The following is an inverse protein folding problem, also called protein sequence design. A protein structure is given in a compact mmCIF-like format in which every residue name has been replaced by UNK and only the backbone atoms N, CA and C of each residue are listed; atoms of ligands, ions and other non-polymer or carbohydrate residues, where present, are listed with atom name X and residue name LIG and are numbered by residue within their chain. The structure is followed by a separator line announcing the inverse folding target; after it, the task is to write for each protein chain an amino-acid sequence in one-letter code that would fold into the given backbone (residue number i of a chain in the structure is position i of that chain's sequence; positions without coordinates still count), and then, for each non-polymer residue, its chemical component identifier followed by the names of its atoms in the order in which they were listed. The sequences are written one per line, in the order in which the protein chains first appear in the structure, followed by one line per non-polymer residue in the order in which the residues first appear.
data_IF_002843589491
#
_entry.id   IF_002843589491
#
_cell.length_a   1.000
_cell.length_b   1.000
_cell.length_c   1.000
_cell.angle_alpha   90.00
_cell.angle_beta   90.00
_cell.angle_gamma   90.00
#
_symmetry.space_group_name_H-M   'P 1'
#
loop_
_entity.id
_entity.type
_entity.pdbx_description
1 polymer ?
#
# COMPACT_ATOMS: atom_id res chain seq x y z
N UNK A 1 -19.96 10.31 5.35
CA UNK A 1 -19.21 9.58 6.46
C UNK A 1 -19.25 10.38 7.41
N UNK A 2 -18.86 9.87 8.69
CA UNK A 2 -18.91 10.87 9.52
C UNK A 2 -17.08 10.74 10.02
N UNK A 3 -16.64 11.79 10.52
CA UNK A 3 -15.21 12.04 11.08
C UNK A 3 -14.59 10.53 12.04
N UNK A 4 -15.34 10.08 12.80
CA UNK A 4 -15.12 8.97 13.46
C UNK A 4 -15.15 7.70 12.74
N UNK A 5 -15.58 7.32 11.47
CA UNK A 5 -15.88 7.01 10.33
C UNK A 5 -14.24 6.86 9.47
N UNK A 6 -14.02 7.90 9.17
CA UNK A 6 -12.65 8.66 8.64
C UNK A 6 -11.47 8.12 9.29
N UNK A 7 -11.67 8.40 10.26
CA UNK A 7 -10.77 7.86 11.31
C UNK A 7 -10.49 6.60 11.41
N UNK A 8 -11.35 5.84 11.47
CA UNK A 8 -11.26 4.21 11.20
C UNK A 8 -10.26 3.68 10.31
N UNK A 9 -10.48 4.47 9.26
CA UNK A 9 -9.75 4.15 7.87
C UNK A 9 -8.55 4.29 8.07
N UNK A 10 -7.34 4.56 9.31
CA UNK A 10 -6.52 4.38 9.05
C UNK A 10 -5.72 3.31 10.12
N UNK A 11 -4.60 3.03 9.88
CA UNK A 11 -3.84 2.75 11.28
C UNK A 11 -3.72 2.98 12.20
N UNK A 12 -3.86 3.07 13.99
CA UNK A 12 -4.45 3.75 14.80
C UNK A 12 -3.18 4.40 15.29
N UNK A 13 -2.00 3.77 15.19
CA UNK A 13 -0.93 3.69 15.57
C UNK A 13 0.26 4.37 14.40
N UNK A 14 -0.22 5.15 13.83
CA UNK A 14 0.50 5.49 12.53
C UNK A 14 0.50 7.33 12.70
N UNK A 15 1.76 7.82 12.55
CA UNK A 15 3.38 7.12 12.41
C UNK A 15 4.06 6.61 13.90
N UNK A 16 4.76 5.21 13.14
CA UNK A 16 5.57 4.41 14.45
C UNK A 16 6.66 3.73 14.01
N UNK A 17 7.67 4.49 13.81
CA UNK A 17 9.22 3.52 13.37
C UNK A 17 9.80 2.82 14.80
N UNK A 18 9.88 1.27 14.42
CA UNK A 18 9.89 0.32 15.11
C UNK A 18 11.39 -0.36 14.95
N UNK A 19 12.00 -0.08 13.73
CA UNK A 19 13.02 -0.86 13.44
C UNK A 19 14.18 0.31 13.70
N UNK A 20 15.40 -0.07 14.36
CA UNK A 20 16.64 0.64 14.37
C UNK A 20 17.30 0.92 13.19
N UNK A 21 16.78 0.83 11.54
CA UNK A 21 17.51 1.32 10.64
C UNK A 21 16.25 1.49 9.61
N UNK A 22 16.33 2.17 8.58
CA UNK A 22 15.40 2.62 8.10
C UNK A 22 16.39 2.72 6.30
N UNK A 23 16.33 1.63 5.06
CA UNK A 23 15.01 0.46 5.32
C UNK A 23 15.44 -0.69 6.81
N UNK A 24 14.37 -0.78 7.02
CA UNK A 24 14.72 -2.23 8.49
C UNK A 24 15.65 -3.16 7.23
N UNK A 25 15.46 -4.75 8.02
CA UNK A 25 16.41 -5.18 7.68
C UNK A 25 15.22 -6.20 6.36
N UNK A 26 14.02 -6.23 6.89
CA UNK A 26 13.25 -7.14 5.42
C UNK A 26 12.86 -6.01 4.60
N UNK A 27 12.78 -5.04 4.58
CA UNK A 27 12.45 -4.13 3.74
C UNK A 27 13.87 -3.97 2.94
N UNK A 28 15.10 -3.46 3.42
CA UNK A 28 16.43 -4.09 2.55
C UNK A 28 16.81 -5.02 2.09
N UNK A 29 16.27 -6.14 2.41
CA UNK A 29 16.16 -7.60 1.48
C UNK A 29 15.52 -7.59 0.40
N UNK A 30 13.88 -7.02 0.62
CA UNK A 30 13.43 -7.20 -0.50
C UNK A 30 13.53 -6.09 -2.04
N UNK A 31 14.36 -4.90 -1.38
CA UNK A 31 14.62 -3.85 -2.71
C UNK A 31 15.63 -4.56 -3.11
N UNK A 32 16.37 -5.38 -2.05
CA UNK A 32 18.22 -5.91 -3.10
C UNK A 32 17.69 -7.02 -4.01
N UNK A 33 16.59 -7.87 -3.46
CA UNK A 33 16.04 -8.74 -4.64
C UNK A 33 15.39 -7.47 -5.70
N UNK A 34 14.27 -6.80 -5.88
CA UNK A 34 13.96 -6.03 -6.71
C UNK A 34 15.34 -5.12 -7.57
N UNK A 35 16.29 -4.94 -7.21
CA UNK A 35 17.69 -4.27 -7.84
C UNK A 35 18.17 -5.66 -8.95
N UNK A 36 17.95 -7.06 -8.11
CA UNK A 36 19.10 -8.10 -8.79
C UNK A 36 18.12 -8.66 -9.84
N UNK A 37 16.16 -8.28 -10.08
CA UNK A 37 15.16 -8.98 -10.38
C UNK A 37 14.44 -8.24 -11.63
N UNK A 38 14.40 -7.33 -11.57
CA UNK A 38 13.78 -5.21 -11.99
C UNK A 38 14.94 -5.21 -12.71
N UNK A 39 14.08 -4.17 -13.93
CA UNK A 39 14.97 -3.36 -14.66
C UNK A 39 14.69 -2.13 -14.16
N UNK A 40 15.41 -1.23 -14.03
CA UNK A 40 15.58 -0.16 -13.52
C UNK A 40 14.71 1.44 -13.93
N UNK A 41 14.50 1.08 -15.15
CA UNK A 41 13.59 1.92 -15.74
C UNK A 41 11.90 2.04 -15.09
N UNK A 42 11.58 1.56 -13.94
CA UNK A 42 10.69 1.71 -12.59
C UNK A 42 11.10 2.22 -11.76
N UNK A 43 11.36 4.00 -11.81
CA UNK A 43 11.52 4.43 -10.19
C UNK A 43 13.02 4.11 -9.42
N UNK A 44 13.45 2.80 -9.85
CA UNK A 44 15.30 2.61 -9.80
C UNK A 44 14.98 2.25 -8.38
N UNK A 45 14.17 1.01 -7.44
CA UNK A 45 14.18 1.15 -6.68
C UNK A 45 14.47 1.94 -5.56
N UNK A 46 14.40 3.13 -5.00
CA UNK A 46 15.19 4.33 -4.39
C UNK A 46 14.23 4.29 -3.35
N UNK A 47 12.80 4.37 -3.18
CA UNK A 47 12.29 4.53 -2.72
C UNK A 47 12.64 3.24 -1.24
N UNK A 48 12.94 3.82 -0.35
CA UNK A 48 13.70 2.81 0.69
C UNK A 48 12.53 2.61 1.25
N UNK A 49 11.07 1.66 1.12
CA UNK A 49 10.24 1.26 1.53
C UNK A 49 9.58 0.24 0.91
N UNK A 50 9.69 -1.19 1.67
CA UNK A 50 8.60 -2.54 0.88
C UNK A 50 7.46 -2.07 1.71
N UNK A 51 6.31 -1.71 1.03
CA UNK A 51 4.77 -1.89 2.00
C UNK A 51 4.63 -3.25 1.82
N UNK A 52 3.83 -3.63 3.21
CA UNK A 52 3.08 -4.83 3.60
C UNK A 52 1.83 -4.71 3.47
N UNK A 53 1.52 -3.48 4.04
CA UNK A 53 -0.10 -3.33 4.22
C UNK A 53 -0.38 -1.61 4.14
N UNK A 54 -1.49 -1.14 3.40
CA UNK A 54 -1.98 0.19 3.75
C UNK A 54 -3.50 -0.04 3.88
N UNK A 55 -3.82 1.16 4.78
CA UNK A 55 -4.98 1.47 4.50
C UNK A 55 -5.62 2.87 4.98
N UNK A 56 -6.71 3.46 4.24
CA UNK A 56 -6.71 5.07 4.34
C UNK A 56 -5.74 6.04 3.91
N UNK A 57 -5.11 6.74 4.61
CA UNK A 57 -3.90 7.95 4.49
C UNK A 57 -2.38 6.90 4.99
N UNK A 58 -2.59 5.89 5.35
CA UNK A 58 -1.43 4.96 6.36
C UNK A 58 -1.37 3.66 5.61
N UNK A 59 0.17 3.64 6.07
CA UNK A 59 1.02 2.48 5.17
C UNK A 59 1.56 1.70 6.42
N UNK A 60 1.97 0.25 6.23
CA UNK A 60 2.69 -0.04 7.48
C UNK A 60 3.75 -1.24 6.24
N UNK A 61 5.42 -1.03 6.30
CA UNK A 61 6.67 -1.81 6.20
C UNK A 61 6.58 -3.00 6.10
N UNK A 62 7.17 -3.83 5.62
CA UNK A 62 7.47 -5.18 5.93
C UNK A 62 8.01 -5.66 7.72
N UNK A 63 8.64 -4.26 8.21
CA UNK A 63 9.93 -4.17 9.42
C UNK A 63 8.75 -4.16 10.39
N UNK A 64 7.36 -3.38 9.71
CA UNK A 64 6.42 -3.22 11.05
C UNK A 64 6.00 -1.73 11.58
N UNK A 65 6.92 -0.90 10.56
CA UNK A 65 6.81 0.42 10.65
C UNK A 65 5.63 1.46 10.03
N UNK A 66 4.81 1.86 11.14
CA UNK A 66 3.85 2.69 10.03
C UNK A 66 3.90 4.02 9.97
N UNK A 67 3.35 4.67 8.40
CA UNK A 67 3.94 5.89 8.04
C UNK A 67 2.11 6.81 7.95
N UNK A 68 2.69 7.89 7.51
CA UNK A 68 1.63 8.81 7.00
C UNK A 68 2.17 8.65 5.27
N UNK A 69 1.10 8.51 4.38
CA UNK A 69 0.67 8.60 3.12
C UNK A 69 0.74 10.15 2.26
N UNK A 70 1.95 10.57 2.19
CA UNK A 70 1.09 12.27 1.09
C UNK A 70 1.26 11.79 -0.38
N UNK A 71 1.51 10.52 -0.63
CA UNK A 71 1.81 10.36 -2.05
C UNK A 71 0.30 10.19 -2.63
N UNK A 72 -0.25 9.26 -1.77
CA UNK A 72 -1.20 8.59 -2.57
C UNK A 72 -1.08 7.51 -3.72
N UNK A 73 0.53 7.10 -3.85
CA UNK A 73 0.53 6.73 -5.17
C UNK A 73 1.02 7.22 -6.30
N UNK A 74 1.52 8.44 -6.67
CA UNK A 74 1.24 9.49 -7.25
C UNK A 74 -0.71 10.05 -7.89
N UNK A 75 -1.03 10.05 -7.03
CA UNK A 75 -2.63 10.64 -6.97
C UNK A 75 -3.61 9.39 -7.20
N UNK A 76 -3.42 8.35 -7.23
CA UNK A 76 -4.28 7.14 -7.69
C UNK A 76 -5.11 6.98 -6.33
N UNK A 77 -4.72 7.00 -5.37
CA UNK A 77 -5.68 6.65 -4.08
C UNK A 77 -6.03 7.31 -3.55
N UNK A 78 -6.73 8.54 -4.17
CA UNK A 78 -7.29 9.46 -3.74
C UNK A 78 -8.20 9.14 -2.37
N UNK A 79 -9.16 8.15 -2.70
CA UNK A 79 -10.35 7.66 -1.62
C UNK A 79 -9.53 6.70 0.11
N UNK A 80 -8.36 7.03 -0.74
CA UNK A 80 -7.57 6.18 0.63
C UNK A 80 -7.02 5.13 -0.17
N UNK A 81 -6.43 4.26 0.35
CA UNK A 81 -5.58 2.25 -0.13
C UNK A 81 -6.49 1.43 0.82
N UNK A 82 -6.36 0.93 0.32
CA UNK A 82 -7.59 -0.33 0.58
C UNK A 82 -9.15 0.20 1.11
N UNK A 83 -9.62 1.40 0.72
CA UNK A 83 -10.60 1.93 1.07
C UNK A 83 -11.68 0.64 0.97
N UNK A 84 -12.83 0.26 2.54
CA UNK A 84 -13.58 -0.95 2.17
C UNK A 84 -14.55 -1.12 1.09
N UNK A 85 -15.88 0.29 0.66
CA UNK A 85 -16.34 0.04 -0.37
C UNK A 85 -15.71 -0.05 -1.85
N UNK A 86 -14.38 -0.08 -1.83
CA UNK A 86 -13.46 -0.14 -3.34
C UNK A 86 -13.31 -1.63 -2.73
N UNK A 87 -12.69 -2.34 -1.83
CA UNK A 87 -12.22 -3.68 -1.85
C UNK A 87 -13.78 -4.22 -2.09
N UNK A 88 -14.60 -4.16 -1.66
CA UNK A 88 -15.83 -5.07 -1.90
C UNK A 88 -16.72 -5.16 -2.91
N UNK A 89 -16.35 -4.04 -3.65
CA UNK A 89 -17.01 -3.79 -5.76
C UNK A 89 -15.89 -4.72 -6.21
N UNK A 90 -14.65 -4.80 -5.76
CA UNK A 90 -13.95 -5.57 -6.53
C UNK A 90 -13.82 -7.34 -6.10
N UNK A 91 -14.01 -7.52 -5.00
CA UNK A 91 -14.74 -8.83 -3.99
C UNK A 91 -15.78 -8.88 -5.49
N UNK A 92 -16.68 -8.64 -5.20
CA UNK A 92 -18.07 -9.15 -5.76
C UNK A 92 -17.79 -9.07 -7.27
N UNK A 93 -17.34 -8.26 -7.52
CA UNK A 93 -16.94 -8.53 -9.37
C UNK A 93 -16.00 -9.23 -9.64
N UNK A 94 -15.11 -10.08 -8.53
CA UNK A 94 -14.12 -10.68 -8.94
C UNK A 94 -14.93 -12.00 -9.07
N UNK A 95 -15.82 -12.66 -8.31
CA UNK A 95 -16.53 -13.85 -7.87
C UNK A 95 -17.54 -14.11 -9.43
N UNK A 96 -17.65 -13.01 -9.98
CA UNK A 96 -19.00 -13.07 -11.06
C UNK A 96 -17.99 -12.93 -12.96
N UNK A 97 -17.10 -12.02 -13.02
CA UNK A 97 -16.40 -12.32 -13.96
C UNK A 97 -15.44 -11.20 -14.27
N UNK A 98 -14.36 -11.70 -14.20
CA UNK A 98 -12.47 -10.93 -13.97
C UNK A 98 -12.34 -10.11 -15.52
N UNK A 99 -12.60 -10.94 -16.58
CA UNK A 99 -12.52 -10.58 -17.76
C UNK A 99 -13.28 -11.18 -18.99
N UNK A 100 -13.87 -10.43 -19.68
CA UNK A 100 -14.36 -10.51 -20.77
C UNK A 100 -13.83 -9.73 -22.21
N UNK A 101 -13.67 -10.36 -23.43
CA UNK A 101 -13.17 -10.02 -24.95
C UNK A 101 -14.35 -9.56 -25.40
N UNK A 102 -15.72 -9.96 -25.59
CA UNK A 102 -16.82 -9.06 -25.69
C UNK A 102 -18.09 -9.37 -24.68
N UNK A 103 -19.02 -8.72 -25.42
CA UNK A 103 -20.13 -8.17 -24.69
C UNK A 103 -20.62 -9.02 -23.56
N UNK A 104 -21.54 -8.81 -22.37
CA UNK A 104 -21.29 -9.68 -21.25
C UNK A 104 -23.07 -10.11 -21.42
#
# INVERSE_FOLDING_TARGET
MSEAKLESLHFADAPRITSSTLPGPMAAEALALSARTESMARGGGRMPVAMDRAFGATFKDTDGNTYIDLSAGVGVSSVGRCHPKVVQAIRDQSEVLMHALEVN
#
